data_IF_383721925528
#
_entry.id   IF_383721925528
#
_cell.length_a   1.000
_cell.length_b   1.000
_cell.length_c   1.000
_cell.angle_alpha   90.00
_cell.angle_beta   90.00
_cell.angle_gamma   90.00
#
_symmetry.space_group_name_H-M   'P 1'
#
loop_
_entity.id
_entity.type
_entity.pdbx_description
1 polymer ?
#
# COMPACT_ATOMS: atom_id res chain seq x y z
N UNK A 1 6.76 -7.76 -6.72
CA UNK A 1 7.68 -8.14 -7.22
C UNK A 1 8.86 -7.02 -7.55
N UNK A 2 8.17 -5.29 -7.91
CA UNK A 2 9.46 -4.36 -8.19
C UNK A 2 10.11 -4.50 -6.61
N UNK A 3 9.60 -4.24 -5.07
CA UNK A 3 9.87 -3.59 -3.85
C UNK A 3 11.46 -4.68 -3.94
N UNK A 4 11.02 -6.06 -3.75
CA UNK A 4 11.59 -7.01 -3.27
C UNK A 4 13.14 -6.96 -4.13
N UNK A 5 12.86 -7.05 -5.43
CA UNK A 5 14.09 -6.61 -6.91
C UNK A 5 14.92 -5.61 -6.13
N UNK A 6 14.41 -4.57 -5.64
CA UNK A 6 14.75 -3.30 -5.82
C UNK A 6 15.53 -3.22 -4.17
N UNK A 7 15.48 -4.38 -3.25
CA UNK A 7 15.78 -4.08 -2.20
C UNK A 7 16.80 -5.31 -2.62
N UNK A 8 16.85 -6.23 -3.35
CA UNK A 8 17.45 -7.25 -3.24
C UNK A 8 18.97 -6.87 -3.92
N UNK A 9 18.82 -5.62 -5.23
CA UNK A 9 20.01 -4.98 -5.65
C UNK A 9 20.70 -4.28 -4.94
N UNK A 10 19.92 -3.72 -4.01
CA UNK A 10 20.58 -2.55 -3.15
C UNK A 10 21.38 -3.61 -1.98
N UNK A 11 21.01 -4.80 -1.17
CA UNK A 11 21.39 -5.61 -0.27
C UNK A 11 22.15 -6.89 -0.55
N UNK A 12 21.88 -7.14 -1.94
CA UNK A 12 22.38 -8.89 -2.54
C UNK A 12 22.43 -9.53 -1.51
N UNK A 13 23.73 -10.23 -1.24
CA UNK A 13 23.79 -11.35 -0.45
C UNK A 13 23.05 -11.09 1.22
N UNK A 14 23.26 -9.63 1.18
CA UNK A 14 22.46 -9.43 3.29
C UNK A 14 20.59 -9.35 2.88
N UNK A 15 20.60 -9.20 1.82
CA UNK A 15 18.94 -8.71 1.75
C UNK A 15 18.11 -10.17 3.06
N UNK A 16 18.14 -11.44 3.01
CA UNK A 16 17.72 -12.21 3.46
C UNK A 16 18.41 -12.18 5.42
N UNK A 17 18.97 -11.40 5.70
CA UNK A 17 18.97 -10.67 7.50
C UNK A 17 18.29 -9.85 7.23
N UNK A 18 17.41 -9.20 6.19
CA UNK A 18 16.95 -7.28 6.67
C UNK A 18 15.43 -8.16 7.12
N UNK A 19 14.81 -7.75 8.34
CA UNK A 19 13.32 -7.59 8.52
C UNK A 19 12.61 -6.88 8.01
N UNK A 20 11.53 -6.84 7.89
CA UNK A 20 10.59 -6.24 7.17
C UNK A 20 10.36 -5.17 6.79
N UNK A 21 10.20 -4.67 8.55
CA UNK A 21 10.11 -3.21 9.51
C UNK A 21 11.64 -2.51 8.89
N UNK A 22 12.70 -3.04 8.33
CA UNK A 22 13.34 -2.23 8.08
C UNK A 22 13.81 -1.52 6.40
N UNK A 23 13.06 -2.43 5.80
CA UNK A 23 12.95 -1.98 4.20
C UNK A 23 11.40 -1.72 3.89
N UNK A 24 10.56 -1.74 4.74
CA UNK A 24 8.92 -1.58 4.55
C UNK A 24 9.03 0.66 4.56
N UNK A 25 7.95 0.89 3.70
CA UNK A 25 7.67 1.81 3.92
C UNK A 25 6.97 1.86 5.10
N UNK A 26 7.38 2.89 6.16
CA UNK A 26 7.20 3.68 7.24
C UNK A 26 6.06 4.09 7.45
N UNK A 27 5.42 4.78 6.39
CA UNK A 27 3.90 6.17 7.01
C UNK A 27 3.38 5.68 5.10
N UNK A 28 2.79 4.00 5.46
CA UNK A 28 1.91 3.92 3.83
C UNK A 28 0.78 4.73 3.28
N UNK A 29 0.47 5.39 2.63
CA UNK A 29 -0.97 5.60 2.37
C UNK A 29 -2.08 5.35 2.66
N UNK A 30 -3.23 5.60 3.60
CA UNK A 30 -4.16 5.40 4.33
C UNK A 30 -5.28 5.78 3.62
N UNK A 31 -6.37 5.21 3.56
CA UNK A 31 -7.80 6.12 3.98
C UNK A 31 -8.75 5.65 4.75
N UNK A 32 -9.65 6.64 5.20
CA UNK A 32 -10.66 6.38 6.25
C UNK A 32 -11.43 5.18 5.81
N UNK A 33 -12.08 3.89 6.56
CA UNK A 33 -13.02 3.38 6.56
C UNK A 33 -14.63 3.79 5.84
N UNK A 34 -14.57 5.14 5.79
CA UNK A 34 -16.11 5.88 5.55
C UNK A 34 -15.60 6.52 4.44
N UNK A 35 -14.76 6.06 4.01
CA UNK A 35 -14.62 7.32 2.87
C UNK A 35 -15.28 6.54 1.59
N UNK A 36 -15.61 7.41 0.72
CA UNK A 36 -15.91 7.27 -0.77
C UNK A 36 -14.60 6.73 -1.61
N UNK A 37 -15.44 5.45 -2.22
CA UNK A 37 -14.24 4.47 -3.12
C UNK A 37 -13.43 5.71 -4.16
N UNK A 38 -14.52 6.18 -4.59
CA UNK A 38 -14.11 7.77 -5.96
C UNK A 38 -12.87 8.00 -4.98
N UNK A 39 -12.72 8.60 -3.79
CA UNK A 39 -11.60 9.11 -3.55
C UNK A 39 -10.51 8.07 -2.99
N UNK A 40 -10.59 7.42 -3.21
CA UNK A 40 -9.79 6.08 -2.79
C UNK A 40 -8.93 5.88 -4.05
N UNK A 41 -9.68 6.00 -5.19
CA UNK A 41 -9.13 6.24 -6.73
C UNK A 41 -7.99 7.21 -6.57
N UNK A 42 -8.98 8.35 -6.40
CA UNK A 42 -8.26 10.11 -6.75
C UNK A 42 -6.91 9.70 -6.36
N UNK A 43 -7.00 9.52 -4.67
CA UNK A 43 -5.50 9.24 -3.53
C UNK A 43 -4.91 8.27 -4.35
N UNK A 44 -4.75 7.25 -5.07
CA UNK A 44 -4.06 6.03 -5.53
C UNK A 44 -3.82 6.72 -6.83
N UNK A 45 -3.99 7.66 -7.57
CA UNK A 45 -4.11 8.27 -8.68
C UNK A 45 -2.85 9.34 -8.71
N UNK A 46 -3.18 10.32 -7.28
CA UNK A 46 -2.64 11.03 -7.02
C UNK A 46 -0.79 10.54 -6.35
N UNK A 47 -0.89 9.56 -6.02
CA UNK A 47 0.67 9.18 -5.48
C UNK A 47 1.05 8.16 -6.51
N UNK A 48 0.52 7.70 -7.70
CA UNK A 48 0.77 6.66 -8.01
C UNK A 48 1.05 5.41 -7.74
N UNK A 49 0.43 4.69 -6.82
CA UNK A 49 -0.01 3.77 -5.95
C UNK A 49 -1.05 2.93 -6.28
N UNK A 50 -1.71 1.72 -5.68
CA UNK A 50 -2.22 0.70 -6.33
C UNK A 50 -3.23 0.18 -5.32
N UNK A 51 -2.61 0.52 -4.11
CA UNK A 51 -3.05 -0.12 -2.84
C UNK A 51 -3.13 1.19 -2.00
N UNK A 52 -3.94 0.91 -0.76
CA UNK A 52 -4.37 2.25 -0.18
C UNK A 52 -4.59 0.94 1.79
N UNK A 53 -4.15 1.40 2.54
CA UNK A 53 -4.38 0.79 3.75
C UNK A 53 -5.66 1.02 4.56
N UNK A 54 -6.51 0.94 5.09
CA UNK A 54 -7.44 1.41 5.89
C UNK A 54 -7.05 1.21 7.29
N UNK A 55 -6.68 1.85 8.34
CA UNK A 55 -6.43 1.96 9.72
C UNK A 55 -8.07 1.97 10.81
N UNK A 56 -7.74 1.28 11.34
CA UNK A 56 -8.73 1.46 12.67
C UNK A 56 -8.46 2.53 13.41
N UNK A 57 -9.58 3.08 14.53
CA UNK A 57 -9.53 3.98 15.28
C UNK A 57 -8.00 4.03 16.19
N UNK A 58 -7.37 2.99 16.50
CA UNK A 58 -5.96 2.98 16.48
C UNK A 58 -4.67 2.97 15.84
N UNK A 59 -4.90 3.44 14.99
CA UNK A 59 -3.78 3.20 13.47
C UNK A 59 -3.73 2.13 13.39
N UNK A 60 -4.69 0.31 13.81
CA UNK A 60 -3.86 -0.60 13.25
C UNK A 60 -4.56 -0.83 12.09
N UNK A 61 -3.86 -1.83 11.29
CA UNK A 61 -4.66 -1.92 9.73
C UNK A 61 -5.94 -3.35 9.71
N UNK A 62 -7.01 -2.51 9.65
CA UNK A 62 -8.41 -3.21 9.50
C UNK A 62 -8.78 -4.15 8.01
N UNK A 63 -8.44 -2.99 7.51
CA UNK A 63 -8.39 -3.54 5.90
C UNK A 63 -7.55 -3.06 4.82
N UNK A 64 -7.31 -3.49 3.73
CA UNK A 64 -6.85 -3.02 2.19
C UNK A 64 -7.62 -2.82 1.12
N UNK A 65 -7.49 -1.65 0.29
CA UNK A 65 -8.13 -1.37 -1.34
C UNK A 65 -6.83 -1.53 -2.18
N UNK A 66 -7.21 -2.57 -2.86
CA UNK A 66 -6.93 -2.08 -4.22
C UNK A 66 -7.48 -2.09 -5.31
N UNK A 67 -6.35 -1.31 -5.84
CA UNK A 67 -7.01 -0.03 -7.21
C UNK A 67 -7.94 -1.08 -8.18
N UNK A 68 -7.63 -2.45 -8.37
CA UNK A 68 -7.78 -3.25 -9.36
C UNK A 68 -9.27 -4.02 -8.52
N UNK A 69 -9.81 -4.16 -7.75
CA UNK A 69 -10.75 -4.16 -6.86
C UNK A 69 -11.84 -3.09 -7.10
N UNK A 70 -11.62 -1.74 -7.36
CA UNK A 70 -12.14 -0.57 -7.37
C UNK A 70 -12.89 -0.68 -8.69
N UNK A 71 -11.76 -1.22 -9.85
CA UNK A 71 -12.21 -1.36 -11.58
C UNK A 71 -13.27 -2.27 -11.40
N UNK A 72 -12.70 -3.42 -10.75
CA UNK A 72 -13.72 -4.44 -11.01
C UNK A 72 -15.38 -4.28 -10.35
N UNK A 73 -15.12 -3.30 -9.35
CA UNK A 73 -16.46 -2.64 -8.81
C UNK A 73 -17.54 -1.81 -9.59
N UNK A 74 -16.68 -1.23 -10.69
CA UNK A 74 -17.71 -0.58 -12.19
C UNK A 74 -17.10 1.15 -11.25
N UNK A 75 -16.30 0.83 -10.44
CA UNK A 75 -15.90 2.70 -9.64
C UNK A 75 -14.96 3.38 -10.99
N UNK A 76 -15.23 3.99 -11.72
CA UNK A 76 -14.54 4.76 -12.83
C UNK A 76 -15.10 6.12 -12.98
#
# INVERSE_FOLDING_TARGET
>A
DGDLRRILERHGKSFFELRAGEVMTKNPKTIDRDALAAKALQRMELYSITALVVPDKSGRPEGIIHLHDLLKAGIV
#
